data_IF_839240318767
#
_entry.id   IF_839240318767
#
_cell.length_a   1.000
_cell.length_b   1.000
_cell.length_c   1.000
_cell.angle_alpha   90.00
_cell.angle_beta   90.00
_cell.angle_gamma   90.00
#
_symmetry.space_group_name_H-M   'P 1'
#
loop_
_entity.id
_entity.type
_entity.pdbx_description
1 polymer ?
#
# COMPACT_ATOMS: atom_id res chain seq x y z
N UNK A 1 -8.26 6.28 18.22
CA UNK A 1 -7.81 6.39 17.01
C UNK A 1 -7.82 7.92 16.21
N UNK A 2 -6.63 7.70 16.27
CA UNK A 2 -6.18 9.62 15.39
C UNK A 2 -6.32 8.99 13.75
N UNK A 3 -6.68 9.46 13.03
CA UNK A 3 -6.81 9.75 11.25
C UNK A 3 -5.70 10.60 10.78
N UNK A 4 -4.78 10.43 10.59
CA UNK A 4 -4.13 11.37 10.14
C UNK A 4 -4.49 11.42 8.88
N UNK A 5 -5.54 12.99 8.12
CA UNK A 5 -5.77 13.22 6.91
C UNK A 5 -4.67 14.30 6.46
N UNK A 6 -3.90 13.69 5.09
CA UNK A 6 -3.11 14.48 4.33
C UNK A 6 -3.58 14.82 3.01
N UNK A 7 -3.53 16.05 2.35
CA UNK A 7 -4.05 16.07 0.71
C UNK A 7 -3.30 14.70 -0.05
N UNK A 8 -3.56 14.71 -1.21
CA UNK A 8 -3.02 13.92 -2.11
C UNK A 8 -2.06 14.38 -2.31
N UNK A 9 -1.95 15.15 -3.04
CA UNK A 9 -0.79 16.33 -3.57
C UNK A 9 0.89 16.15 -3.07
N UNK A 10 -0.06 16.31 -1.33
CA UNK A 10 1.37 16.46 -0.51
C UNK A 10 1.98 15.12 -0.21
N UNK A 11 1.24 13.69 -0.47
CA UNK A 11 2.00 12.51 -0.22
C UNK A 11 2.04 11.85 -1.44
N UNK A 12 2.39 12.45 -3.01
CA UNK A 12 2.69 11.91 -4.11
C UNK A 12 4.25 11.08 -3.65
N UNK A 13 4.33 9.86 -2.93
CA UNK A 13 5.21 9.12 -2.87
C UNK A 13 5.63 8.49 -1.83
N UNK A 14 4.76 9.18 -0.79
CA UNK A 14 4.65 7.90 0.46
C UNK A 14 3.63 6.83 0.38
N UNK A 15 4.39 5.52 -0.20
CA UNK A 15 3.34 4.54 0.42
C UNK A 15 3.38 3.97 1.46
N UNK A 16 2.08 3.34 1.49
CA UNK A 16 1.85 2.75 3.17
C UNK A 16 2.65 1.79 3.40
N UNK A 17 3.25 1.67 4.55
CA UNK A 17 4.21 0.92 5.40
C UNK A 17 3.41 -0.37 5.17
N UNK A 18 3.75 -1.51 5.16
CA UNK A 18 3.53 -2.88 5.26
C UNK A 18 2.82 -3.02 6.97
N UNK A 19 2.74 -2.18 7.32
CA UNK A 19 2.28 -2.27 9.25
C UNK A 19 0.93 -1.54 8.76
N UNK A 20 0.72 -1.12 8.08
CA UNK A 20 -0.25 -0.06 7.58
C UNK A 20 -1.97 -0.44 6.65
N UNK A 21 -2.86 -0.20 6.64
CA UNK A 21 -3.80 -0.44 5.93
C UNK A 21 -3.86 1.50 5.26
N UNK A 22 -4.29 1.65 4.19
CA UNK A 22 -4.46 2.65 3.16
C UNK A 22 -6.08 3.03 2.79
N UNK A 23 -6.69 3.95 3.08
CA UNK A 23 -8.30 4.63 2.36
C UNK A 23 -7.73 5.59 0.97
N UNK A 24 -7.88 5.55 0.36
CA UNK A 24 -7.99 6.41 -1.53
C UNK A 24 -9.27 6.68 -1.44
N UNK A 25 -9.80 7.95 -1.06
CA UNK A 25 -10.92 8.27 -1.35
C UNK A 25 -11.21 9.52 -2.54
N UNK A 26 -11.49 9.40 -3.48
CA UNK A 26 -11.78 10.05 -4.64
C UNK A 26 -13.19 10.52 -4.53
N UNK A 27 -13.44 11.90 -4.58
CA UNK A 27 -15.00 12.24 -4.88
C UNK A 27 -14.59 13.05 -6.15
N UNK A 28 -15.70 13.00 -7.27
CA UNK A 28 -16.12 13.56 -7.94
C UNK A 28 -17.51 14.20 -8.31
N UNK A 29 -17.69 15.59 -9.27
CA UNK A 29 -19.04 15.54 -9.09
C UNK A 29 -19.12 16.90 -9.64
N UNK A 30 -20.86 17.05 -10.45
CA UNK A 30 -20.64 18.76 -11.08
C UNK A 30 -20.43 19.77 -10.22
N UNK A 31 -20.30 21.51 -10.63
CA UNK A 31 -19.87 22.17 -9.84
C UNK A 31 -21.21 22.59 -9.02
N UNK A 32 -21.05 22.52 -8.12
CA UNK A 32 -22.18 22.24 -6.91
C UNK A 32 -21.56 23.49 -6.10
N UNK A 33 -21.71 24.51 -5.30
CA UNK A 33 -20.80 25.43 -4.58
C UNK A 33 -20.78 24.66 -2.87
N UNK A 34 -21.22 23.26 -2.69
CA UNK A 34 -20.83 23.30 -1.42
C UNK A 34 -20.25 21.93 -1.15
N UNK A 35 -19.07 22.01 -0.25
CA UNK A 35 -17.95 21.07 -0.25
C UNK A 35 -18.56 19.84 0.31
N UNK A 36 -18.79 18.81 -0.04
CA UNK A 36 -19.11 17.61 0.64
C UNK A 36 -18.73 17.25 1.78
N UNK A 37 -19.05 17.65 3.32
CA UNK A 37 -18.35 16.79 4.07
C UNK A 37 -18.57 14.97 4.21
N UNK A 38 -17.26 14.77 4.81
CA UNK A 38 -17.07 13.70 5.02
C UNK A 38 -16.59 13.27 6.54
N UNK A 39 -17.23 11.70 6.90
CA UNK A 39 -16.58 11.39 7.97
C UNK A 39 -16.57 10.23 7.71
N UNK A 40 -15.52 9.73 8.85
CA UNK A 40 -14.95 8.04 8.79
C UNK A 40 -15.31 8.06 10.21
N UNK A 41 -15.60 6.89 10.87
CA UNK A 41 -16.11 6.16 12.15
C UNK A 41 -16.77 7.23 12.91
N UNK A 42 -17.44 7.70 12.12
CA UNK A 42 -18.11 9.34 12.99
C UNK A 42 -17.12 10.43 13.15
N UNK A 43 -15.78 10.17 13.13
CA UNK A 43 -15.02 11.20 13.18
C UNK A 43 -14.98 12.41 11.72
N UNK A 44 -15.09 13.89 11.56
CA UNK A 44 -15.06 14.60 10.35
C UNK A 44 -13.92 14.23 9.67
N UNK A 45 -13.85 14.34 8.21
CA UNK A 45 -12.67 14.74 8.23
C UNK A 45 -12.55 15.03 7.02
N UNK A 46 -11.14 15.68 6.18
CA UNK A 46 -11.35 16.36 5.20
C UNK A 46 -11.74 16.00 3.90
N UNK A 47 -13.41 16.50 3.76
CA UNK A 47 -13.68 16.00 2.63
C UNK A 47 -13.96 17.22 1.57
N UNK A 48 -13.88 16.92 0.41
CA UNK A 48 -13.75 17.75 -0.44
C UNK A 48 -13.49 17.53 -2.04
N UNK A 49 -13.91 17.84 -2.96
CA UNK A 49 -13.77 17.61 -4.40
C UNK A 49 -12.48 17.31 -4.58
N UNK A 50 -12.09 16.26 -5.23
CA UNK A 50 -10.64 15.90 -5.29
C UNK A 50 -10.30 14.15 -4.78
N UNK A 51 -9.19 14.23 -4.75
CA UNK A 51 -8.57 12.43 -4.44
C UNK A 51 -8.12 13.25 -3.11
N UNK A 52 -8.24 12.40 -2.30
CA UNK A 52 -7.81 12.58 -0.46
C UNK A 52 -6.96 11.27 -0.01
N UNK A 53 -6.05 10.79 0.77
CA UNK A 53 -5.61 10.16 1.62
C UNK A 53 -5.23 9.50 2.83
N UNK A 54 -6.58 8.41 3.25
CA UNK A 54 -6.61 8.34 4.60
C UNK A 54 -5.71 7.13 5.23
N UNK A 55 -4.50 7.06 6.26
CA UNK A 55 -4.34 6.08 6.88
C UNK A 55 -4.59 5.65 7.79
N UNK A 56 -5.14 4.59 7.37
CA UNK A 56 -6.17 3.49 8.62
C UNK A 56 -5.65 2.24 8.80
N UNK A 57 -5.38 1.94 10.42
CA UNK A 57 -5.37 0.45 10.95
C UNK A 57 -6.11 -0.36 9.73
N UNK A 58 -5.91 -1.50 9.89
CA UNK A 58 -6.96 -2.82 9.88
C UNK A 58 -8.06 -2.70 10.22
N UNK A 59 -9.01 -3.08 9.64
CA UNK A 59 -10.19 -3.29 9.92
C UNK A 59 -11.45 -2.88 9.53
N UNK A 60 -12.78 -2.90 9.94
CA UNK A 60 -13.80 -2.42 9.43
C UNK A 60 -13.69 -0.71 9.59
N UNK A 61 -14.50 0.22 9.07
CA UNK A 61 -14.77 1.67 9.25
C UNK A 61 -15.66 2.08 8.43
N UNK A 62 -16.67 3.08 8.77
CA UNK A 62 -17.68 3.85 8.17
C UNK A 62 -17.77 4.99 7.52
N UNK A 63 -17.37 5.02 5.67
CA UNK A 63 -17.56 6.42 5.55
C UNK A 63 -19.33 6.66 5.23
N UNK A 64 -18.84 7.93 5.74
CA UNK A 64 -20.13 8.81 5.42
C UNK A 64 -19.67 10.01 4.66
N UNK A 65 -20.80 10.09 3.83
CA UNK A 65 -20.70 11.44 2.82
C UNK A 65 -21.81 12.18 2.28
N UNK A 66 -21.79 13.89 3.34
CA UNK A 66 -23.20 14.33 3.13
C UNK A 66 -23.53 14.82 1.77
N UNK A 67 -24.65 14.14 1.92
CA UNK A 67 -25.71 14.42 0.64
C UNK A 67 -27.20 14.21 1.06
N UNK A 68 -28.27 14.77 0.29
CA UNK A 68 -29.79 14.39 0.29
C UNK A 68 -29.83 13.25 -1.07
N UNK A 69 -30.23 11.75 0.06
CA UNK A 69 -30.03 11.89 0.92
C UNK A 69 -28.43 11.18 1.41
N UNK A 70 -28.07 11.40 2.33
CA UNK A 70 -26.75 10.85 2.67
C UNK A 70 -25.74 9.67 2.60
N UNK A 71 -24.73 9.36 1.64
CA UNK A 71 -24.10 7.75 1.42
C UNK A 71 -23.38 7.76 3.36
N UNK A 72 -23.55 6.32 3.10
CA UNK A 72 -23.29 5.73 4.22
C UNK A 72 -22.27 4.37 3.58
N UNK A 73 -21.29 3.73 3.38
CA UNK A 73 -20.62 2.95 3.02
C UNK A 73 -19.42 1.86 4.37
N UNK A 74 -20.07 0.82 4.48
CA UNK A 74 -18.92 0.02 5.14
C UNK A 74 -17.68 -0.21 4.32
N UNK A 75 -16.59 -0.29 4.90
CA UNK A 75 -15.27 -0.56 4.01
C UNK A 75 -14.52 -1.26 5.09
N UNK A 76 -13.53 -2.32 4.34
CA UNK A 76 -13.06 -3.29 5.30
C UNK A 76 -11.54 -3.10 4.39
N UNK A 77 -10.80 -2.67 5.83
CA UNK A 77 -9.36 -2.35 5.25
C UNK A 77 -8.54 -2.86 5.51
N UNK A 78 -7.82 -3.72 4.57
CA UNK A 78 -7.02 -4.99 4.79
C UNK A 78 -5.37 -4.71 5.26
N UNK A 79 -4.74 -5.36 5.88
CA UNK A 79 -3.58 -4.47 6.19
C UNK A 79 -2.52 -5.02 5.13
N UNK A 80 -1.54 -3.79 4.53
CA UNK A 80 -0.88 -4.06 3.70
C UNK A 80 -1.42 -3.88 2.22
N UNK A 81 -2.99 -3.14 2.09
CA UNK A 81 -3.51 -2.63 0.99
C UNK A 81 -4.36 -1.45 1.11
N UNK A 82 -4.41 -0.84 -0.13
CA UNK A 82 -4.96 0.05 -0.40
C UNK A 82 -6.16 0.39 -0.90
N UNK A 83 -7.03 0.65 -0.36
CA UNK A 83 -9.06 0.67 -0.67
C UNK A 83 -8.93 2.16 -1.47
N UNK A 84 -9.08 1.74 -3.12
CA UNK A 84 -9.59 3.30 -3.57
C UNK A 84 -11.02 3.14 -3.82
N UNK A 85 -11.60 4.24 -3.25
CA UNK A 85 -13.29 4.47 -3.40
C UNK A 85 -13.50 5.83 -3.94
N UNK A 86 -14.12 5.44 -5.24
CA UNK A 86 -14.24 6.52 -6.20
C UNK A 86 -16.06 7.07 -5.57
N UNK A 87 -16.72 8.21 -5.08
CA UNK A 87 -17.66 8.08 -4.87
C UNK A 87 -18.13 9.68 -6.07
N UNK A 88 -18.81 9.26 -6.80
CA UNK A 88 -19.44 10.11 -7.69
C UNK A 88 -20.96 11.14 -7.59
N UNK A 89 -20.55 12.47 -7.12
CA UNK A 89 -22.12 13.06 -6.99
C UNK A 89 -23.04 13.38 -8.45
N UNK A 90 -24.29 13.27 -8.45
CA UNK A 90 -25.18 13.60 -9.55
C UNK A 90 -26.42 14.06 -9.09
N UNK A 91 -26.13 15.68 -9.26
CA UNK A 91 -27.15 16.33 -8.66
C UNK A 91 -28.48 16.10 -9.32
N UNK A 92 -28.47 15.34 -10.56
CA UNK A 92 -29.69 15.37 -11.60
C UNK A 92 -30.16 14.07 -11.53
N UNK A 93 -29.66 12.93 -10.51
CA UNK A 93 -30.24 11.99 -10.84
C UNK A 93 -31.21 11.54 -9.60
N UNK A 94 -31.73 10.55 -9.82
CA UNK A 94 -32.49 9.64 -8.75
C UNK A 94 -32.01 8.64 -7.57
N UNK A 95 -30.53 8.81 -7.88
CA UNK A 95 -29.61 8.46 -6.97
C UNK A 95 -28.41 9.43 -6.61
N UNK A 96 -28.04 10.65 -6.13
CA UNK A 96 -27.32 10.87 -6.14
C UNK A 96 -25.72 10.99 -5.92
N UNK A 97 -25.51 9.50 -5.76
CA UNK A 97 -24.33 8.94 -5.23
C UNK A 97 -24.09 7.80 -6.61
N UNK A 98 -22.47 7.63 -7.16
CA UNK A 98 -22.47 6.51 -7.76
C UNK A 98 -21.13 6.50 -7.23
N UNK A 99 -21.10 5.09 -6.57
CA UNK A 99 -19.83 4.66 -5.88
C UNK A 99 -18.93 3.55 -6.87
N UNK A 100 -17.58 3.18 -6.26
CA UNK A 100 -16.50 2.45 -7.28
C UNK A 100 -15.80 2.29 -6.11
N UNK A 101 -15.50 0.33 -5.39
CA UNK A 101 -14.52 0.65 -4.78
C UNK A 101 -13.35 -0.62 -5.32
N UNK A 102 -12.31 -0.13 -5.43
CA UNK A 102 -10.98 -1.56 -6.09
C UNK A 102 -10.00 -1.23 -4.18
N UNK A 103 -9.57 -2.50 -4.45
CA UNK A 103 -8.51 -2.79 -3.67
C UNK A 103 -7.06 -3.02 -4.42
N UNK A 104 -6.65 -2.36 -4.14
CA UNK A 104 -5.04 -2.88 -4.95
C UNK A 104 -3.85 -3.18 -3.87
N UNK A 105 -3.39 -4.16 -3.75
CA UNK A 105 -2.09 -4.38 -2.67
C UNK A 105 -1.05 -3.27 -2.74
N UNK A 106 -0.90 -2.63 -1.53
CA UNK A 106 -0.43 -1.56 -1.07
C UNK A 106 1.21 -2.21 -2.07
N UNK A 107 1.61 -1.83 -3.39
CA UNK A 107 2.61 -2.46 -4.03
C UNK A 107 3.78 -2.74 -2.81
N UNK A 108 4.47 -3.90 -3.13
CA UNK A 108 5.27 -4.04 -2.05
C UNK A 108 6.36 -3.70 -2.80
N UNK A 109 7.68 -2.68 -2.04
CA UNK A 109 8.76 -2.28 -2.41
C UNK A 109 9.50 -3.84 -2.71
N UNK A 110 9.20 -4.45 -4.11
CA UNK A 110 10.03 -5.38 -4.56
C UNK A 110 11.40 -4.29 -4.57
N UNK A 111 12.32 -4.53 -3.22
CA UNK A 111 13.90 -4.44 -3.66
C UNK A 111 14.03 -5.39 -4.06
N UNK A 112 14.60 -4.90 -5.39
CA UNK A 112 15.60 -5.56 -5.98
C UNK A 112 16.84 -5.42 -5.42
N UNK A 113 17.00 -6.29 -4.32
CA UNK A 113 18.07 -7.03 -4.07
C UNK A 113 18.54 -7.04 -5.47
N UNK A 114 19.28 -6.18 -6.31
CA UNK A 114 20.51 -6.60 -7.07
C UNK A 114 21.00 -7.98 -6.45
N UNK A 115 21.18 -8.97 -7.22
CA UNK A 115 21.97 -10.21 -6.82
C UNK A 115 24.07 -9.55 -7.10
N UNK A 116 24.05 -8.74 -5.99
CA UNK A 116 25.17 -8.38 -6.18
C UNK A 116 26.04 -9.73 -6.40
N UNK A 117 26.47 -9.84 -7.48
CA UNK A 117 27.55 -10.22 -8.20
C UNK A 117 28.48 -10.26 -6.85
N UNK A 118 28.64 -11.44 -6.41
CA UNK A 118 29.98 -12.50 -5.37
C UNK A 118 30.26 -13.16 -6.27
N UNK A 119 30.95 -12.94 -7.66
CA UNK A 119 31.93 -13.46 -7.66
C UNK A 119 32.97 -13.19 -6.94
N UNK A 120 33.30 -13.96 -6.47
CA UNK A 120 34.73 -14.38 -5.34
C UNK A 120 34.96 -15.07 -6.09
N UNK A 121 35.77 -15.21 -7.29
CA UNK A 121 36.26 -16.29 -7.83
C UNK A 121 37.92 -15.71 -7.90
N UNK A 122 38.82 -15.66 -6.49
CA UNK A 122 40.14 -15.31 -6.45
C UNK A 122 40.40 -17.25 -5.36
N UNK A 123 40.65 -18.05 -6.50
CA UNK A 123 41.94 -17.88 -6.43
C UNK A 123 43.03 -18.88 -5.97
N UNK A 124 42.58 -19.84 -4.98
CA UNK A 124 43.10 -20.85 -4.67
C UNK A 124 43.69 -22.01 -5.56
N UNK A 125 45.15 -21.65 -6.18
CA UNK A 125 46.16 -22.33 -6.80
C UNK A 125 46.64 -23.24 -6.07
N UNK A 126 46.30 -24.89 -6.58
CA UNK A 126 47.22 -26.08 -6.19
C UNK A 126 47.85 -25.62 -4.61
N UNK A 127 47.57 -26.48 -3.91
CA UNK A 127 47.97 -27.45 -3.03
C UNK A 127 47.95 -28.67 -2.55
N UNK A 128 47.79 -29.56 -2.87
CA UNK A 128 46.60 -30.48 -3.06
C UNK A 128 47.33 -32.11 -4.09
N UNK A 129 47.44 -31.38 -5.03
CA UNK A 129 48.59 -32.53 -5.45
C UNK A 129 49.95 -32.31 -5.73
N UNK A 130 50.70 -32.81 -4.38
CA UNK A 130 51.92 -33.08 -4.68
C UNK A 130 52.57 -33.76 -2.95
N UNK A 131 51.77 -33.93 -2.26
CA UNK A 131 51.97 -34.27 -0.71
C UNK A 131 51.68 -35.76 0.18
N UNK A 132 51.10 -36.77 -0.62
CA UNK A 132 50.51 -37.70 -0.06
C UNK A 132 50.67 -38.96 -0.35
N UNK A 133 52.29 -39.29 -1.79
CA UNK A 133 52.81 -40.39 -1.96
C UNK A 133 53.46 -40.85 -1.89
N UNK A 134 54.54 -40.71 -0.71
CA UNK A 134 55.43 -41.35 -0.05
C UNK A 134 55.38 -41.95 1.08
N UNK A 135 54.47 -42.69 1.46
CA UNK A 135 54.47 -44.08 2.35
C UNK A 135 53.76 -45.13 2.43
N UNK A 136 54.37 -46.25 1.53
CA UNK A 136 53.73 -47.36 1.31
C UNK A 136 54.75 -48.21 0.99
N UNK A 137 56.14 -48.46 1.43
CA UNK A 137 57.08 -49.59 0.83
C UNK A 137 58.21 -49.53 2.43
N UNK A 138 57.95 -50.58 3.52
CA UNK A 138 59.23 -51.25 4.07
C UNK A 138 58.94 -51.09 5.32
N UNK A 139 57.80 -52.61 5.25
CA UNK A 139 57.98 -53.75 6.34
C UNK A 139 57.71 -55.37 5.67
N UNK A 140 58.98 -55.80 4.97
CA UNK A 140 59.04 -57.24 4.99
C UNK A 140 60.95 -57.29 5.27
N UNK A 141 61.19 -57.71 6.06
CA UNK A 141 62.72 -58.06 7.29
C UNK A 141 62.08 -58.54 8.01
#
# INVERSE_FOLDING_TARGET
>A
MTIDAEPLREQRGRKPGPEGGGLVLRLSGGHGPATLKCAIDDEPVPGGWGDWYYRMPPGRHRLTVDGAPPLRLDIDVQPGTVTDIEVQYNESGPAPFSVRLARQPAQALRVHLLPALFVLSIGVVDAVLMGGLILLRRTLA
#
